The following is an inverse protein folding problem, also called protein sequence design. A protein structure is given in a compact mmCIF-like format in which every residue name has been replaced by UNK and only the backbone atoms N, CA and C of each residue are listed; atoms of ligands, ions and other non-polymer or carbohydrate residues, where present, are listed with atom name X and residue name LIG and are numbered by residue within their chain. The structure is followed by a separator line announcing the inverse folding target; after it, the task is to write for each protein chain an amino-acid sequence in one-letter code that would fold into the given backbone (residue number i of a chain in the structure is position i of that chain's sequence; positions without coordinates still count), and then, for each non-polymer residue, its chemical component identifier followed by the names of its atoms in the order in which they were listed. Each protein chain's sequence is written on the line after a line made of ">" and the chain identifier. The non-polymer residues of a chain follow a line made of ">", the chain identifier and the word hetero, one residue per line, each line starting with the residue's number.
data_IF_454811920591
#
_entry.id   IF_454811920591
#
_cell.length_a   1.000
_cell.length_b   1.000
_cell.length_c   1.000
_cell.angle_alpha   90.00
_cell.angle_beta   90.00
_cell.angle_gamma   90.00
#
_symmetry.space_group_name_H-M   'P 1'
#
loop_
_entity.id
_entity.type
_entity.pdbx_description
1 polymer ?
#
# COMPACT_ATOMS: atom_id res chain seq x y z
N UNK A 1 25.22 -6.63 -27.78
CA UNK A 1 23.54 -6.97 -28.41
C UNK A 1 22.95 -7.49 -27.11
N UNK A 2 22.37 -7.51 -25.88
CA UNK A 2 22.09 -8.41 -24.71
C UNK A 2 20.79 -8.74 -25.36
N UNK A 3 20.75 -9.99 -24.90
CA UNK A 3 19.51 -10.50 -24.91
C UNK A 3 18.69 -9.74 -24.31
N UNK A 4 17.06 -10.55 -24.54
CA UNK A 4 16.14 -10.04 -23.59
C UNK A 4 15.98 -10.90 -22.30
N UNK A 5 16.63 -11.89 -22.24
CA UNK A 5 16.63 -13.12 -20.65
C UNK A 5 17.07 -12.01 -19.81
N UNK A 6 18.06 -10.76 -19.95
CA UNK A 6 19.21 -10.49 -19.26
C UNK A 6 18.36 -9.32 -18.38
N UNK A 7 17.34 -8.63 -18.88
CA UNK A 7 16.77 -7.70 -18.72
C UNK A 7 15.56 -8.39 -17.17
N UNK A 8 15.25 -9.67 -17.41
CA UNK A 8 14.33 -10.10 -16.14
C UNK A 8 15.17 -10.17 -15.37
N UNK A 9 16.25 -10.62 -15.00
CA UNK A 9 17.51 -10.70 -13.61
C UNK A 9 17.65 -9.22 -12.71
N UNK A 10 17.20 -7.98 -13.44
CA UNK A 10 17.84 -6.57 -13.30
C UNK A 10 16.43 -5.74 -12.80
N UNK A 11 15.16 -6.45 -12.82
CA UNK A 11 14.03 -5.95 -12.33
C UNK A 11 13.82 -5.70 -10.65
N UNK A 12 14.66 -4.90 -9.86
CA UNK A 12 14.59 -5.19 -8.37
C UNK A 12 13.73 -4.15 -7.73
N UNK A 13 12.56 -4.10 -8.27
CA UNK A 13 11.82 -2.79 -7.75
C UNK A 13 10.62 -2.86 -7.89
N UNK A 14 9.42 -3.76 -7.55
CA UNK A 14 8.47 -4.85 -7.59
C UNK A 14 6.71 -3.82 -7.30
N UNK A 15 7.14 -2.70 -7.12
CA UNK A 15 6.25 -2.11 -7.11
C UNK A 15 5.90 -0.43 -7.84
N UNK A 16 6.80 -0.97 -8.71
CA UNK A 16 7.10 -0.05 -9.77
C UNK A 16 6.05 -0.43 -11.21
N UNK A 17 5.22 -1.46 -11.20
CA UNK A 17 5.20 -2.46 -11.91
C UNK A 17 3.29 -2.87 -12.14
N UNK A 18 2.93 -2.39 -10.81
CA UNK A 18 1.57 -2.19 -10.97
C UNK A 18 0.71 -0.61 -11.31
N UNK A 19 0.34 -0.82 -12.78
CA UNK A 19 -0.54 0.15 -12.96
C UNK A 19 -1.85 0.70 -12.53
N UNK A 20 -2.04 1.82 -12.14
CA UNK A 20 -3.39 1.74 -11.70
C UNK A 20 -4.54 1.74 -12.56
N UNK A 21 -3.98 1.58 -13.98
CA UNK A 21 -5.02 0.58 -14.40
C UNK A 21 -5.64 -1.17 -14.00
N UNK A 22 -4.43 -1.61 -13.70
CA UNK A 22 -4.60 -3.18 -13.38
C UNK A 22 -5.32 -2.99 -11.97
N UNK A 23 -5.04 -2.00 -10.87
CA UNK A 23 -5.91 -2.00 -9.92
C UNK A 23 -7.45 -1.87 -9.91
N UNK A 24 -7.42 -0.79 -11.05
CA UNK A 24 -8.77 -0.25 -11.21
C UNK A 24 -9.42 -1.72 -11.81
N UNK A 25 -8.82 -2.35 -12.36
CA UNK A 25 -9.19 -3.68 -13.42
C UNK A 25 -9.47 -4.88 -12.41
N UNK A 26 -8.89 -5.07 -11.39
CA UNK A 26 -8.89 -5.72 -10.23
C UNK A 26 -10.31 -5.53 -9.34
N UNK A 27 -9.81 -4.34 -8.33
CA UNK A 27 -10.73 -3.66 -7.04
C UNK A 27 -11.79 -3.48 -7.84
N UNK A 28 -12.25 -3.15 -8.77
CA UNK A 28 -13.92 -3.64 -9.09
C UNK A 28 -14.72 -4.20 -8.94
N UNK A 29 -14.06 -5.91 -8.87
CA UNK A 29 -14.88 -6.76 -8.51
C UNK A 29 -14.88 -6.95 -6.76
N UNK A 30 -14.56 -6.00 -6.02
CA UNK A 30 -14.19 -6.03 -5.06
C UNK A 30 -14.86 -4.84 -3.87
N UNK A 31 -15.34 -3.76 -5.06
CA UNK A 31 -16.09 -2.68 -4.09
C UNK A 31 -16.65 -2.97 -3.22
N UNK A 32 -17.92 -4.03 -3.27
CA UNK A 32 -18.86 -4.09 -1.87
C UNK A 32 -18.07 -4.61 -0.32
N UNK A 33 -16.80 -5.38 -0.94
CA UNK A 33 -16.15 -5.77 0.36
C UNK A 33 -15.61 -4.54 1.33
N UNK A 34 -15.43 -2.94 0.85
CA UNK A 34 -14.66 -1.97 1.33
C UNK A 34 -15.46 -0.96 2.35
N UNK A 35 -17.09 -0.71 2.09
CA UNK A 35 -17.78 0.02 2.70
C UNK A 35 -17.64 -0.35 4.51
N UNK A 36 -17.09 0.61 5.05
CA UNK A 36 -16.83 0.77 6.55
C UNK A 36 -15.50 0.10 6.61
N UNK A 37 -14.64 -0.23 5.77
CA UNK A 37 -13.93 -0.76 6.25
C UNK A 37 -12.47 -0.46 6.62
N UNK A 38 -11.55 -0.64 7.37
CA UNK A 38 -10.20 -0.24 7.58
C UNK A 38 -9.08 -0.71 6.23
N UNK A 39 -8.61 0.01 5.25
CA UNK A 39 -7.73 -0.99 4.32
C UNK A 39 -6.02 -0.20 4.68
N UNK A 40 -5.43 -1.41 4.35
CA UNK A 40 -4.11 -1.07 4.98
C UNK A 40 -3.28 -1.55 3.41
N UNK A 41 -2.63 -0.59 2.80
CA UNK A 41 -1.50 -0.62 1.67
C UNK A 41 0.26 -1.03 2.30
N UNK A 42 0.66 -1.63 2.50
CA UNK A 42 2.02 -1.58 2.58
C UNK A 42 2.48 -0.87 1.55
N UNK A 43 3.76 -0.30 1.62
CA UNK A 43 4.16 0.27 0.06
C UNK A 43 5.55 0.92 0.78
N UNK A 44 6.53 1.25 -0.59
CA UNK A 44 7.48 1.88 -0.43
C UNK A 44 8.01 3.09 -0.28
N UNK A 45 6.51 3.49 -1.04
CA UNK A 45 6.04 5.58 -0.22
C UNK A 45 4.32 5.62 -0.68
N UNK A 46 3.88 5.89 0.46
CA UNK A 46 2.44 5.70 0.15
C UNK A 46 2.29 6.94 -1.12
N UNK A 47 2.96 8.53 -1.74
CA UNK A 47 2.59 9.41 -2.01
C UNK A 47 3.03 9.12 -3.53
N UNK A 48 3.93 8.02 -3.71
CA UNK A 48 4.17 7.60 -4.70
C UNK A 48 3.28 5.83 -5.66
N UNK A 49 3.05 5.37 -4.12
CA UNK A 49 2.02 4.16 -4.26
C UNK A 49 0.66 4.39 -5.41
N UNK A 50 0.52 3.26 -6.19
CA UNK A 50 -0.80 3.85 -7.36
C UNK A 50 -1.91 3.07 -6.29
N UNK A 51 -1.97 2.05 -5.13
CA UNK A 51 -2.97 1.84 -4.39
C UNK A 51 -3.35 2.83 -3.88
N UNK A 52 -2.59 3.82 -2.49
CA UNK A 52 -2.48 4.45 -1.88
C UNK A 52 -3.72 5.61 -2.91
N UNK A 53 -3.03 6.20 -4.22
CA UNK A 53 -3.91 6.85 -5.02
C UNK A 53 -4.83 6.84 -5.47
N UNK A 54 -5.34 5.60 -5.38
CA UNK A 54 -6.32 4.56 -5.98
C UNK A 54 -7.54 4.64 -4.83
N UNK A 55 -6.93 4.63 -3.42
CA UNK A 55 -7.85 4.55 -2.31
C UNK A 55 -8.39 6.02 -2.10
N UNK A 56 -7.02 6.95 -1.83
CA UNK A 56 -7.60 8.16 -1.81
C UNK A 56 -8.43 8.71 -2.52
N UNK A 57 -8.50 8.58 -4.22
CA UNK A 57 -9.40 9.13 -5.06
C UNK A 57 -10.58 8.52 -5.16
N UNK A 58 -10.81 7.20 -4.37
CA UNK A 58 -11.98 6.16 -4.26
C UNK A 58 -12.37 5.96 -3.12
N UNK A 59 -11.75 7.14 -2.08
CA UNK A 59 -12.20 6.99 -0.55
C UNK A 59 -13.47 7.11 -0.11
N UNK A 60 -14.38 8.54 -0.78
CA UNK A 60 -15.76 8.82 -0.62
C UNK A 60 -16.58 7.58 -1.48
N UNK A 61 -16.34 7.21 -2.77
CA UNK A 61 -17.25 6.13 -3.35
C UNK A 61 -17.35 4.90 -2.67
N UNK A 62 -15.79 4.05 -2.15
CA UNK A 62 -15.92 2.99 -1.88
C UNK A 62 -16.51 2.91 -0.29
N UNK A 63 -16.80 4.06 0.27
CA UNK A 63 -17.26 4.04 1.93
C UNK A 63 -16.29 3.89 2.50
N UNK A 64 -15.04 4.43 2.76
CA UNK A 64 -13.83 3.69 3.34
C UNK A 64 -14.14 4.23 5.06
N UNK A 65 -13.94 3.41 6.04
CA UNK A 65 -13.36 4.16 7.32
C UNK A 65 -12.49 4.93 7.45
N UNK A 66 -11.40 4.08 6.92
CA UNK A 66 -10.20 4.30 7.11
C UNK A 66 -8.95 3.90 5.81
N UNK A 67 -8.37 4.66 5.69
CA UNK A 67 -7.26 3.99 5.11
C UNK A 67 -5.45 4.27 5.82
N UNK A 68 -4.93 2.99 5.95
CA UNK A 68 -3.33 3.55 6.14
C UNK A 68 -2.50 2.73 5.65
N UNK A 69 -1.41 3.75 5.22
CA UNK A 69 -0.30 3.40 3.83
C UNK A 69 0.67 3.46 4.89
N UNK A 70 2.03 2.57 4.91
CA UNK A 70 2.79 2.72 5.57
C UNK A 70 4.59 2.70 4.39
N UNK A 71 5.19 3.83 4.52
CA UNK A 71 6.54 3.92 4.07
C UNK A 71 7.67 2.98 4.67
N UNK A 72 8.60 2.38 3.72
CA UNK A 72 9.61 1.64 4.13
C UNK A 72 10.80 3.02 4.44
N UNK A 73 11.76 2.48 5.40
CA UNK A 73 13.01 3.20 5.00
C UNK A 73 14.32 3.21 4.35
N UNK A 74 14.22 3.89 3.19
CA UNK A 74 15.39 3.58 1.74
C UNK A 74 14.59 3.25 0.99
N UNK A 75 13.10 3.53 0.56
CA UNK A 75 12.38 3.71 -0.87
C UNK A 75 13.53 4.84 -1.54
N UNK A 76 13.75 4.61 -3.02
CA UNK A 76 14.62 5.19 -3.91
C UNK A 76 13.36 6.61 -4.23
N UNK A 77 12.40 6.50 -3.81
CA UNK A 77 11.13 7.40 -4.05
C UNK A 77 10.49 8.39 -3.14
N UNK A 78 11.58 8.34 -1.92
CA UNK A 78 11.00 9.00 -0.88
C UNK A 78 11.46 10.63 -1.01
N UNK A 79 10.02 11.44 -0.98
CA UNK A 79 10.48 12.89 -0.57
C UNK A 79 9.72 14.01 -1.92
N UNK A 80 9.69 13.41 -2.87
CA UNK A 80 9.58 14.42 -4.20
C UNK A 80 8.28 15.10 -4.52
N UNK A 81 7.04 14.24 -4.20
CA UNK A 81 5.65 15.31 -4.41
C UNK A 81 5.52 15.90 -3.05
N UNK A 82 5.70 15.76 -1.24
CA UNK A 82 5.31 16.31 -0.49
C UNK A 82 6.07 16.30 0.69
N UNK A 83 6.62 17.47 0.97
CA UNK A 83 6.98 18.01 2.21
C UNK A 83 6.45 18.10 3.49
N UNK A 84 5.90 16.97 3.91
CA UNK A 84 5.12 16.43 4.88
C UNK A 84 6.10 17.09 6.19
N UNK A 85 6.80 17.12 6.50
CA UNK A 85 7.37 17.05 7.15
C UNK A 85 8.89 17.96 7.51
N UNK A 86 8.79 19.02 6.51
CA UNK A 86 9.74 19.48 6.45
C UNK A 86 11.48 19.37 6.56
N UNK A 87 10.95 18.22 5.74
CA UNK A 87 12.52 17.39 5.62
C UNK A 87 13.48 18.20 5.19
N UNK A 88 14.74 18.91 6.33
CA UNK A 88 15.90 19.63 5.78
C UNK A 88 17.13 18.30 5.79
N UNK A 89 17.19 17.21 5.79
CA UNK A 89 18.51 16.37 5.72
C UNK A 89 17.99 14.93 4.55
N UNK A 90 19.02 14.52 4.19
CA UNK A 90 18.48 13.02 3.39
C UNK A 90 18.35 12.05 4.54
N UNK A 91 18.52 11.96 5.97
CA UNK A 91 18.61 10.84 6.76
C UNK A 91 16.59 11.10 7.12
N UNK A 92 16.27 12.19 7.34
CA UNK A 92 15.08 12.93 7.70
C UNK A 92 13.83 12.28 6.77
N UNK A 93 14.38 12.67 5.13
CA UNK A 93 14.07 12.19 3.91
C UNK A 93 13.55 10.49 3.88
N UNK A 94 14.77 9.89 4.66
CA UNK A 94 14.41 8.25 4.63
C UNK A 94 13.84 8.06 5.77
N UNK A 95 13.34 8.90 6.90
CA UNK A 95 12.76 8.07 8.14
C UNK A 95 11.46 7.12 7.29
N UNK A 96 10.94 6.18 7.52
CA UNK A 96 9.89 5.76 7.54
C UNK A 96 8.71 6.47 8.55
N UNK A 97 7.58 6.40 7.98
CA UNK A 97 6.60 7.31 8.21
C UNK A 97 4.95 6.03 8.20
N UNK A 98 3.80 6.89 8.51
CA UNK A 98 2.60 6.20 8.11
C UNK A 98 1.81 7.07 7.77
N UNK A 99 1.01 7.14 6.72
CA UNK A 99 -0.30 8.09 6.45
C UNK A 99 -1.31 7.54 6.35
N UNK A 100 -2.33 8.15 7.08
CA UNK A 100 -3.52 7.91 7.76
C UNK A 100 -4.49 8.74 6.96
N UNK A 101 -5.16 8.25 6.28
CA UNK A 101 -6.78 8.92 5.62
C UNK A 101 -7.66 8.61 6.41
N UNK A 102 -8.62 9.33 6.84
CA UNK A 102 -9.68 9.30 7.58
C UNK A 102 -10.65 10.25 6.66
N UNK A 103 -10.35 11.42 6.11
CA UNK A 103 -11.40 12.52 5.42
C UNK A 103 -10.48 12.70 3.70
N UNK A 104 -11.88 12.70 2.67
CA UNK A 104 -11.05 13.24 1.59
C UNK A 104 -12.11 13.72 1.01
N UNK A 105 -11.79 15.23 0.63
CA UNK A 105 -13.10 16.35 0.50
C UNK A 105 -12.61 17.33 -0.17
N UNK A 106 -13.06 18.18 -1.06
CA UNK A 106 -12.47 19.36 -1.55
C UNK A 106 -12.09 20.20 -0.66
N UNK A 107 -10.50 20.42 -0.83
CA UNK A 107 -9.77 21.37 0.05
C UNK A 107 -9.59 22.75 -0.52
N UNK A 108 -9.55 22.66 -1.96
CA UNK A 108 -8.86 23.68 -2.60
C UNK A 108 -10.01 24.64 -3.26
N UNK A 109 -11.95 23.88 -3.02
CA UNK A 109 -12.13 24.89 -3.40
C UNK A 109 -12.76 24.55 -5.57
N UNK A 110 -12.10 23.50 -6.05
CA UNK A 110 -12.31 23.58 -7.54
C UNK A 110 -13.20 22.95 -7.51
N UNK A 111 -14.06 22.15 -7.34
CA UNK A 111 -15.38 20.98 -7.70
C UNK A 111 -15.23 19.83 -7.38
N UNK A 112 -13.63 19.41 -7.49
CA UNK A 112 -13.24 17.74 -7.73
C UNK A 112 -12.46 17.58 -6.47
N UNK A 113 -12.03 16.01 -5.64
CA UNK A 113 -11.23 15.57 -4.93
C UNK A 113 -10.14 14.54 -5.47
N UNK A 114 -9.35 15.43 -5.44
CA UNK A 114 -7.81 15.25 -5.89
C UNK A 114 -6.58 14.70 -4.93
N UNK A 115 -5.53 14.49 -5.42
CA UNK A 115 -4.47 13.93 -4.54
C UNK A 115 -3.91 15.36 -3.88
N UNK A 116 -3.95 16.59 -4.55
CA UNK A 116 -3.72 17.98 -4.56
C UNK A 116 -4.94 17.91 -2.66
N UNK A 117 -5.99 18.13 -2.70
CA UNK A 117 -7.15 18.40 -1.49
C UNK A 117 -6.28 17.14 -0.47
N UNK A 118 -6.02 15.99 -0.91
CA UNK A 118 -5.32 14.86 0.17
C UNK A 118 -4.46 15.29 1.11
N UNK A 119 -3.61 16.18 -0.07
CA UNK A 119 -2.20 16.68 0.67
C UNK A 119 -2.36 17.93 1.42
N UNK A 120 -3.51 18.46 0.95
CA UNK A 120 -3.88 19.58 2.07
C UNK A 120 -4.67 19.30 3.37
N UNK A 121 -5.38 17.73 3.23
CA UNK A 121 -5.49 17.75 4.36
C UNK A 121 -4.64 16.67 5.14
N UNK A 122 -3.93 16.71 4.55
CA UNK A 122 -2.46 16.33 5.57
C UNK A 122 -1.87 17.56 6.69
N UNK A 123 -1.92 18.50 5.69
CA UNK A 123 -0.86 19.94 6.23
C UNK A 123 -2.22 20.72 7.24
N UNK A 124 -3.65 20.38 6.88
CA UNK A 124 -4.10 20.73 7.96
C UNK A 124 -4.66 19.76 9.54
N UNK A 125 -3.93 18.70 9.07
CA UNK A 125 -4.23 17.60 10.20
C UNK A 125 -5.44 16.95 10.29
N UNK A 126 -6.33 17.13 9.04
CA UNK A 126 -7.20 16.44 9.17
C UNK A 126 -6.92 14.74 8.78
N UNK A 127 -5.78 14.84 8.47
CA UNK A 127 -5.78 13.28 7.80
C UNK A 127 -4.04 13.28 8.79
N UNK A 128 -3.66 12.29 9.19
CA UNK A 128 -1.96 12.34 10.12
C UNK A 128 -1.02 11.09 9.44
N UNK A 129 0.26 12.10 9.46
CA UNK A 129 1.06 11.82 8.73
C UNK A 129 2.06 11.66 10.03
N UNK A 130 2.60 10.61 10.40
CA UNK A 130 3.54 10.25 11.68
C UNK A 130 4.57 9.21 11.36
N UNK A 131 6.02 10.13 11.76
CA UNK A 131 6.83 9.21 11.43
C UNK A 131 7.08 7.82 12.21
N UNK A 132 7.37 6.50 11.88
CA UNK A 132 8.24 5.38 12.75
C UNK A 132 8.60 5.67 13.45
N UNK A 133 9.13 4.50 14.63
CA UNK A 133 9.79 4.73 15.40
C UNK A 133 11.16 3.65 14.97
N UNK A 134 10.41 2.47 14.50
CA UNK A 134 11.40 1.73 14.10
C UNK A 134 11.32 1.78 12.09
N UNK A 135 12.04 1.08 11.72
CA UNK A 135 12.18 0.49 10.53
C UNK A 135 10.97 0.76 9.20
N UNK A 136 10.29 0.53 9.54
CA UNK A 136 8.78 0.55 8.95
C UNK A 136 8.63 -0.71 8.00
N UNK A 137 9.88 -1.89 8.54
CA UNK A 137 9.45 -3.55 8.32
C UNK A 137 7.95 -3.96 8.43
N UNK A 138 7.26 -4.63 7.66
CA UNK A 138 5.96 -4.86 8.12
C UNK A 138 6.08 -6.06 9.01
N UNK A 139 6.75 -6.52 9.57
CA UNK A 139 6.99 -7.32 10.52
C UNK A 139 7.48 -6.73 11.86
N UNK A 140 8.03 -5.73 12.55
CA UNK A 140 7.98 -4.95 13.22
C UNK A 140 6.53 -4.47 13.97
N UNK A 141 6.75 -3.98 15.61
CA UNK A 141 5.43 -4.16 16.16
C UNK A 141 4.79 -3.33 15.83
N UNK A 142 5.36 -2.22 15.49
CA UNK A 142 4.88 -0.98 15.11
C UNK A 142 3.60 -1.04 14.05
N UNK A 143 4.15 -1.80 12.76
CA UNK A 143 3.67 -2.33 11.47
C UNK A 143 2.50 -3.29 11.85
N UNK A 144 3.05 -4.05 12.76
CA UNK A 144 1.82 -5.33 12.97
C UNK A 144 0.78 -5.02 13.89
N UNK A 145 0.64 -3.81 14.64
CA UNK A 145 -0.41 -2.77 15.30
C UNK A 145 -1.18 -2.62 14.06
N UNK A 146 -0.73 -1.75 13.16
CA UNK A 146 -0.77 -1.13 11.71
C UNK A 146 -1.61 -2.48 11.17
N UNK A 147 -1.10 -3.21 10.93
CA UNK A 147 -1.67 -4.58 10.29
C UNK A 147 -3.24 -5.09 11.20
N UNK A 148 -2.91 -5.00 12.56
CA UNK A 148 -4.04 -5.70 13.28
C UNK A 148 -5.01 -4.73 13.34
N UNK A 149 -5.09 -2.96 13.34
CA UNK A 149 -6.40 -2.39 13.21
C UNK A 149 -6.87 -2.58 11.65
N UNK A 150 -6.29 -3.18 10.37
CA UNK A 150 -6.88 -2.96 9.50
C UNK A 150 -7.92 -4.44 8.87
N UNK A 151 -9.05 -3.95 8.07
CA UNK A 151 -9.83 -5.31 7.97
C UNK A 151 -9.15 -6.30 7.01
N UNK A 152 -8.77 -5.10 6.15
CA UNK A 152 -8.42 -5.52 4.59
C UNK A 152 -6.91 -4.95 4.25
N UNK A 153 -6.10 -5.71 3.73
CA UNK A 153 -4.64 -5.96 2.76
C UNK A 153 -4.74 -5.41 1.78
N UNK A 154 -4.37 -4.63 0.80
CA UNK A 154 -4.33 -4.29 -0.38
C UNK A 154 -2.82 -3.70 -1.03
N UNK A 155 -2.13 -4.69 -1.46
CA UNK A 155 -0.88 -4.55 -1.88
C UNK A 155 -0.48 -5.20 -2.77
N UNK A 156 1.14 -5.16 -3.67
CA UNK A 156 1.69 -5.88 -4.09
C UNK A 156 3.38 -6.04 -3.48
N UNK A 157 3.61 -6.70 -2.59
CA UNK A 157 4.98 -7.01 -2.10
C UNK A 157 5.96 -7.93 -2.79
N UNK A 158 7.03 -7.36 -2.25
CA UNK A 158 8.11 -7.74 -3.54
C UNK A 158 8.00 -9.05 -3.55
N UNK A 159 8.91 -9.36 -3.80
CA UNK A 159 8.77 -11.27 -4.74
C UNK A 159 9.65 -11.69 -4.00
N UNK A 160 10.77 -11.18 -3.12
CA UNK A 160 11.55 -11.38 -1.76
C UNK A 160 10.77 -12.27 -0.32
N UNK A 161 10.23 -10.92 -0.25
CA UNK A 161 9.31 -11.12 1.10
C UNK A 161 7.75 -11.18 1.16
N UNK A 162 7.25 -12.02 -0.42
CA UNK A 162 6.04 -12.36 -0.67
C UNK A 162 5.27 -13.39 0.23
N UNK A 163 6.52 -14.87 0.35
CA UNK A 163 6.08 -15.82 1.22
C UNK A 163 5.78 -15.56 2.47
N UNK A 164 6.62 -14.84 3.39
CA UNK A 164 6.60 -14.20 4.71
C UNK A 164 5.58 -13.18 5.03
N UNK A 165 5.55 -12.58 4.10
CA UNK A 165 4.30 -11.20 4.16
C UNK A 165 2.82 -12.10 4.15
N UNK A 166 2.74 -13.17 3.29
CA UNK A 166 1.33 -13.73 3.33
C UNK A 166 1.30 -14.63 4.58
N UNK A 167 2.33 -15.45 4.91
CA UNK A 167 2.33 -15.97 5.97
C UNK A 167 2.03 -14.97 6.93
N UNK A 168 2.51 -14.10 7.23
CA UNK A 168 1.82 -12.88 8.58
C UNK A 168 0.62 -12.36 8.23
N UNK A 169 0.11 -11.90 6.81
CA UNK A 169 -1.57 -11.66 6.61
C UNK A 169 -2.01 -13.01 7.30
N UNK A 170 -2.35 -14.39 7.41
CA UNK A 170 -2.74 -15.61 7.70
C UNK A 170 -2.75 -15.86 8.97
N UNK A 171 -1.89 -15.17 9.03
CA UNK A 171 -1.48 -15.56 11.06
C UNK A 171 -2.40 -14.41 12.01
N UNK A 172 -2.46 -13.50 11.37
CA UNK A 172 -3.78 -12.34 11.72
C UNK A 172 -4.92 -11.97 11.18
N UNK A 173 -5.25 -13.31 10.78
CA UNK A 173 -6.64 -13.17 10.48
C UNK A 173 -7.25 -12.18 9.25
N UNK A 174 -6.29 -11.82 8.32
CA UNK A 174 -6.77 -10.62 7.86
C UNK A 174 -6.99 -11.24 6.26
N UNK A 175 -8.20 -10.31 5.68
CA UNK A 175 -8.75 -10.36 3.97
C UNK A 175 -7.70 -9.83 3.41
N UNK A 176 -7.37 -9.95 2.41
CA UNK A 176 -6.17 -9.30 1.59
C UNK A 176 -6.55 -9.59 0.06
N UNK A 177 -6.25 -8.43 -0.44
CA UNK A 177 -5.65 -8.77 -1.87
C UNK A 177 -4.80 -8.63 -2.36
N UNK A 178 -3.89 -9.09 -3.11
CA UNK A 178 -2.56 -9.54 -3.49
C UNK A 178 -2.33 -9.15 -4.99
N UNK A 179 -2.39 -7.76 -5.48
CA UNK A 179 -1.66 -8.43 -7.50
C UNK A 179 -0.37 -8.79 -7.43
N UNK A 180 0.22 -9.63 -7.93
CA UNK A 180 1.36 -9.98 -8.32
C UNK A 180 1.13 -11.20 -9.56
N UNK A 181 3.12 -11.39 -9.23
CA UNK A 181 3.33 -12.08 -10.84
C UNK A 181 2.31 -14.21 -10.30
N UNK A 182 1.67 -14.13 -10.96
CA UNK A 182 1.08 -16.01 -11.08
C UNK A 182 2.37 -16.91 -10.62
N UNK A 183 3.34 -16.56 -10.69
CA UNK A 183 4.22 -17.40 -10.24
C UNK A 183 4.59 -18.05 -8.77
N UNK A 184 3.99 -16.95 -7.94
CA UNK A 184 3.64 -16.72 -6.59
C UNK A 184 3.12 -17.54 -6.12
N UNK A 185 1.86 -18.46 -6.93
CA UNK A 185 1.24 -19.76 -7.00
C UNK A 185 1.79 -20.89 -6.06
N UNK A 186 2.72 -20.96 -6.96
CA UNK A 186 4.15 -22.25 -6.33
C UNK A 186 4.54 -22.19 -5.11
N UNK A 187 4.50 -21.28 -5.06
CA UNK A 187 5.23 -21.09 -2.90
C UNK A 187 4.35 -22.09 -2.65
N UNK A 188 5.45 -22.61 -1.60
CA UNK A 188 4.76 -23.44 -0.80
C UNK A 188 3.48 -23.37 0.48
N UNK A 189 3.33 -22.04 0.88
CA UNK A 189 2.48 -21.82 1.34
C UNK A 189 1.54 -20.90 1.25
N UNK A 190 1.47 -21.23 0.27
CA UNK A 190 -0.23 -20.94 -0.90
C UNK A 190 -1.01 -21.95 -1.34
N UNK A 191 -0.06 -22.94 -1.82
CA UNK A 191 -0.68 -24.56 -2.20
C UNK A 191 -1.78 -25.09 -0.93
N UNK A 192 -1.67 -24.48 0.41
CA UNK A 192 -2.27 -25.20 1.07
C UNK A 192 -3.52 -24.33 1.47
N UNK A 193 -3.31 -22.88 1.06
CA UNK A 193 -4.46 -22.33 1.37
C UNK A 193 -5.30 -22.42 -0.04
N UNK A 194 -4.87 -22.49 -1.44
CA UNK A 194 -5.87 -22.43 -2.36
C UNK A 194 -6.37 -24.13 -1.97
N UNK A 195 -5.57 -25.35 -2.04
CA UNK A 195 -6.28 -26.52 -1.61
C UNK A 195 -7.24 -26.46 -0.51
N UNK A 196 -7.08 -25.72 0.66
CA UNK A 196 -8.33 -25.74 1.37
C UNK A 196 -9.56 -24.38 0.94
N UNK A 197 -9.44 -23.90 0.33
CA UNK A 197 -10.46 -22.82 -0.28
C UNK A 197 -10.00 -21.73 0.65
N UNK A 198 -9.15 -21.28 1.00
CA UNK A 198 -9.00 -20.01 1.92
C UNK A 198 -8.79 -19.07 0.76
N UNK A 199 -7.79 -19.23 -0.50
CA UNK A 199 -7.76 -17.87 -1.03
C UNK A 199 -7.91 -18.62 -2.46
N UNK A 200 -8.10 -18.21 -3.56
CA UNK A 200 -8.26 -18.13 -4.91
C UNK A 200 -7.72 -16.99 -6.15
N UNK A 201 -6.96 -17.60 -7.20
CA UNK A 201 -6.99 -16.36 -8.12
C UNK A 201 -8.24 -15.52 -8.97
N UNK A 202 -7.89 -14.70 -8.74
CA UNK A 202 -8.89 -13.89 -9.92
C UNK A 202 -8.61 -13.56 -11.53
#
# INVERSE_FOLDING_TARGET
>A
MATPLNRANQAKEDEFYTQLSDIESELKHYRKHFAGKTVLCNCDDPFESNFFKYFCLNFNRLKLKKLIATCYSGSPITGNELTLFGDDTEEERRTPYKAVVTSVRDANGDGATSMVDVAELFKQGENLCERLEGNGDFRSEECLRLLDEADIVVTNPPFSKFREFVSTLVEHDKKFIIIGNQNAITYKEFFPLLRDNKVWLG
#
